data_IF_839758447671
#
_entry.id   IF_839758447671
#
_cell.length_a   1.000
_cell.length_b   1.000
_cell.length_c   1.000
_cell.angle_alpha   90.00
_cell.angle_beta   90.00
_cell.angle_gamma   90.00
#
_symmetry.space_group_name_H-M   'P 1'
#
loop_
_entity.id
_entity.type
_entity.pdbx_description
1 polymer ?
#
# COMPACT_ATOMS: atom_id res chain seq x y z
N UNK A 1 -12.16 6.68 -7.74
CA UNK A 1 -11.30 7.68 -8.67
C UNK A 1 -10.87 6.06 -9.48
N UNK A 2 -11.14 5.81 -10.65
CA UNK A 2 -10.89 4.47 -10.90
C UNK A 2 -9.38 4.70 -11.83
N UNK A 3 -8.81 5.71 -11.82
CA UNK A 3 -7.39 5.53 -12.60
C UNK A 3 -5.99 5.21 -12.24
N UNK A 4 -6.26 4.47 -11.21
CA UNK A 4 -4.96 4.08 -9.94
C UNK A 4 -5.53 2.44 -10.52
N UNK A 5 -6.33 2.34 -10.76
CA UNK A 5 -6.81 0.61 -10.97
C UNK A 5 -6.56 0.02 -12.76
N UNK A 6 -6.07 1.44 -13.00
CA UNK A 6 -6.21 1.43 -14.52
C UNK A 6 -5.00 1.71 -15.55
N UNK A 7 -4.11 2.38 -14.26
CA UNK A 7 -2.77 3.19 -14.17
C UNK A 7 -1.36 1.83 -15.08
N UNK A 8 -0.84 2.36 -16.04
CA UNK A 8 0.39 1.48 -16.73
C UNK A 8 1.50 1.53 -15.33
N UNK A 9 2.17 0.30 -15.05
CA UNK A 9 2.95 -0.25 -14.17
C UNK A 9 4.02 1.18 -14.07
N UNK A 10 4.61 1.60 -15.28
CA UNK A 10 5.77 2.65 -15.53
C UNK A 10 4.95 4.12 -14.76
N UNK A 11 3.48 4.43 -15.24
CA UNK A 11 2.99 5.48 -14.58
C UNK A 11 3.02 5.39 -12.99
N UNK A 12 3.47 4.28 -12.12
CA UNK A 12 2.92 4.39 -10.84
C UNK A 12 4.55 4.09 -10.53
N UNK A 13 5.09 3.59 -11.17
CA UNK A 13 6.87 4.27 -11.17
C UNK A 13 7.16 4.90 -10.99
N UNK A 14 7.06 5.88 -11.88
CA UNK A 14 7.47 7.45 -12.15
C UNK A 14 6.81 8.60 -10.91
N UNK A 15 5.55 7.94 -10.16
CA UNK A 15 4.94 8.37 -9.72
C UNK A 15 5.50 8.86 -8.12
N UNK A 16 6.45 7.14 -7.32
CA UNK A 16 6.79 6.81 -6.73
C UNK A 16 7.98 6.82 -6.39
N UNK A 17 9.00 6.51 -7.57
CA UNK A 17 10.57 6.50 -7.16
C UNK A 17 11.64 8.02 -7.37
N UNK A 18 10.82 8.95 -8.19
CA UNK A 18 11.86 9.90 -8.42
C UNK A 18 12.76 10.47 -6.84
N UNK A 19 11.31 10.74 -5.71
CA UNK A 19 12.06 11.18 -4.42
C UNK A 19 12.58 10.19 -4.13
N UNK A 20 12.35 8.74 -3.90
CA UNK A 20 13.42 7.73 -3.39
C UNK A 20 14.85 8.12 -4.22
N UNK A 21 15.08 7.86 -5.34
CA UNK A 21 16.15 7.84 -5.94
C UNK A 21 17.04 9.51 -5.70
N UNK A 22 16.37 10.76 -5.75
CA UNK A 22 16.68 11.91 -5.39
C UNK A 22 17.20 11.52 -3.95
N UNK A 23 16.73 10.66 -3.24
CA UNK A 23 17.32 11.08 -1.52
C UNK A 23 18.01 10.71 -1.04
N UNK A 24 18.66 9.42 -2.12
CA UNK A 24 19.70 8.49 -2.34
C UNK A 24 20.99 9.11 -2.94
N UNK A 25 20.99 10.13 -3.58
CA UNK A 25 21.69 11.65 -4.09
C UNK A 25 22.63 12.12 -3.09
N UNK A 26 23.72 11.26 -2.70
CA UNK A 26 24.52 12.54 -1.93
C UNK A 26 25.13 14.19 -2.26
N UNK A 27 24.09 14.62 -2.11
CA UNK A 27 25.13 16.28 -2.74
C UNK A 27 25.27 16.89 -1.39
N UNK A 28 27.21 16.83 -1.90
CA UNK A 28 27.73 17.18 -0.56
C UNK A 28 27.48 18.57 0.27
N UNK A 29 26.39 18.67 1.60
CA UNK A 29 26.37 19.64 2.42
C UNK A 29 25.03 19.69 3.19
N UNK A 30 23.89 19.21 2.56
CA UNK A 30 22.99 19.56 3.22
C UNK A 30 22.03 18.53 2.98
N UNK A 31 22.26 17.61 4.72
CA UNK A 31 21.71 16.61 5.07
C UNK A 31 19.87 17.22 5.44
N UNK A 32 19.59 18.58 5.56
CA UNK A 32 18.40 18.73 5.98
C UNK A 32 17.46 18.70 5.00
N UNK A 33 17.90 18.94 3.98
CA UNK A 33 16.64 18.91 2.23
C UNK A 33 16.70 17.06 1.76
N UNK A 34 17.89 16.30 2.25
CA UNK A 34 17.54 14.88 1.91
C UNK A 34 16.80 14.30 3.20
N UNK A 35 16.15 15.17 4.16
CA UNK A 35 15.19 14.21 5.30
C UNK A 35 13.46 14.87 4.71
N UNK A 36 13.30 16.17 3.99
CA UNK A 36 12.28 16.10 3.26
C UNK A 36 11.87 15.21 2.16
N UNK A 37 13.25 15.27 1.09
CA UNK A 37 12.94 14.52 -0.21
C UNK A 37 12.79 13.15 0.81
N UNK A 38 13.10 12.35 1.53
CA UNK A 38 12.67 11.17 2.14
C UNK A 38 11.08 10.55 2.96
N UNK A 39 10.88 12.07 3.42
CA UNK A 39 9.51 11.85 4.00
C UNK A 39 8.77 12.20 3.15
N UNK A 40 8.55 12.83 1.59
CA UNK A 40 7.75 12.91 0.74
C UNK A 40 7.83 11.74 -0.11
N UNK A 41 8.79 11.02 -0.36
CA UNK A 41 8.81 9.68 -1.42
C UNK A 41 8.43 8.88 -0.71
N UNK A 42 8.60 8.57 1.06
CA UNK A 42 7.84 7.25 1.64
C UNK A 42 6.39 7.68 2.00
N UNK A 43 5.73 8.42 2.09
CA UNK A 43 4.72 9.38 2.16
C UNK A 43 3.93 8.57 0.25
N UNK A 44 4.59 9.24 -0.63
CA UNK A 44 3.88 9.37 -1.93
C UNK A 44 3.61 7.25 -1.61
N UNK A 45 4.63 6.57 -1.79
CA UNK A 45 4.32 4.54 -1.25
C UNK A 45 2.99 4.32 -0.53
N UNK A 46 3.20 4.90 0.64
CA UNK A 46 1.95 5.04 1.94
C UNK A 46 0.91 5.46 1.02
N UNK A 47 0.43 6.79 0.90
CA UNK A 47 -0.46 7.02 0.43
C UNK A 47 -0.85 6.29 -1.44
N UNK A 48 -0.36 5.97 -2.54
CA UNK A 48 -0.46 5.29 -3.35
C UNK A 48 -1.24 3.47 -2.53
N UNK A 49 -0.80 3.29 -1.52
CA UNK A 49 -1.00 1.97 -1.11
C UNK A 49 -2.65 2.33 -0.51
N UNK A 50 -2.71 3.56 0.17
CA UNK A 50 -3.54 3.52 0.84
C UNK A 50 -4.79 3.87 -0.32
N UNK A 51 -4.73 4.63 -1.38
CA UNK A 51 -5.36 5.04 -2.10
C UNK A 51 -5.89 3.99 -3.38
N UNK A 52 -5.08 2.89 -3.54
CA UNK A 52 -5.50 1.81 -4.11
C UNK A 52 -5.88 0.41 -3.50
N UNK A 53 -5.99 0.45 -1.96
CA UNK A 53 -6.58 -0.30 -1.44
C UNK A 53 -7.97 -0.06 -0.92
N UNK A 54 -8.24 1.33 -1.31
CA UNK A 54 -9.44 1.73 -0.89
C UNK A 54 -10.33 1.64 -2.19
N UNK A 55 -10.04 1.80 -3.52
CA UNK A 55 -10.10 1.44 -4.85
C UNK A 55 -10.74 -0.03 -5.02
N UNK A 56 -9.67 -0.91 -4.17
CA UNK A 56 -10.10 -2.27 -4.49
C UNK A 56 -11.19 -2.81 -3.44
N UNK A 57 -11.32 -1.63 -2.22
CA UNK A 57 -12.18 -2.81 -1.48
C UNK A 57 -13.76 -1.88 -1.68
N UNK A 58 -13.66 -0.64 -2.87
CA UNK A 58 -14.77 -0.45 -3.36
C UNK A 58 -15.62 -1.44 -4.77
N UNK A 59 -14.21 -2.24 -5.18
CA UNK A 59 -14.82 -3.41 -6.45
C UNK A 59 -14.61 -4.76 -5.83
N UNK A 60 -14.46 -4.75 -4.68
CA UNK A 60 -14.33 -6.29 -4.28
C UNK A 60 -15.93 -6.54 -3.12
N UNK A 61 -16.29 -7.79 -4.05
CA UNK A 61 -17.77 -8.26 -3.26
C UNK A 61 -17.54 -8.24 -1.91
N UNK A 62 -18.81 -7.88 -1.34
CA UNK A 62 -18.40 -7.96 0.33
C UNK A 62 -18.78 -9.02 0.66
N UNK A 63 -19.38 -9.92 0.26
CA UNK A 63 -19.58 -11.61 0.46
C UNK A 63 -18.38 -12.49 0.70
N UNK A 64 -16.90 -11.33 0.59
CA UNK A 64 -15.49 -12.52 0.90
C UNK A 64 -15.13 -12.01 2.15
N UNK A 65 -16.06 -11.13 2.78
CA UNK A 65 -16.16 -10.96 4.19
C UNK A 65 -14.56 -10.18 4.82
N UNK A 66 -14.00 -9.74 4.33
CA UNK A 66 -12.75 -9.25 4.71
C UNK A 66 -12.68 -8.28 5.44
N UNK A 67 -11.48 -8.47 6.59
CA UNK A 67 -12.09 -7.35 7.94
C UNK A 67 -11.89 -5.96 7.24
N UNK A 68 -12.40 -5.01 7.19
CA UNK A 68 -12.23 -3.55 6.04
C UNK A 68 -11.29 -2.50 7.15
N UNK A 69 -12.44 -2.98 8.48
CA UNK A 69 -12.10 -1.61 9.68
C UNK A 69 -10.56 -1.92 10.06
N UNK A 70 -9.99 -3.28 10.65
CA UNK A 70 -8.89 -3.33 10.91
C UNK A 70 -7.74 -2.98 9.75
N UNK A 71 -8.43 -2.70 8.54
CA UNK A 71 -6.88 -2.20 7.58
C UNK A 71 -7.25 -0.86 8.03
N UNK A 72 -8.30 0.22 7.62
CA UNK A 72 -8.45 1.47 7.90
C UNK A 72 -7.41 1.59 9.41
N UNK A 73 -7.86 1.12 10.84
CA UNK A 73 -7.10 1.71 11.91
C UNK A 73 -5.73 1.48 11.74
N UNK A 74 -5.55 0.50 11.22
CA UNK A 74 -3.95 0.28 11.09
C UNK A 74 -3.13 1.11 10.41
N UNK A 75 -3.80 1.56 8.79
CA UNK A 75 -3.05 2.01 8.18
C UNK A 75 -3.33 3.56 8.12
N UNK A 76 -4.57 3.98 9.05
CA UNK A 76 -4.70 5.74 9.83
C UNK A 76 -3.64 5.54 10.96
N UNK A 77 -3.06 4.24 12.02
CA UNK A 77 -2.20 4.36 13.12
C UNK A 77 -0.89 4.96 12.37
N UNK A 78 -0.49 3.83 11.41
CA UNK A 78 0.62 3.71 11.54
C UNK A 78 0.87 5.21 9.98
N UNK A 79 0.21 5.96 9.65
CA UNK A 79 0.12 7.07 9.14
C UNK A 79 0.73 7.96 10.10
N UNK A 80 -0.34 8.31 11.12
CA UNK A 80 -0.01 9.28 12.02
C UNK A 80 1.10 9.45 13.07
N UNK A 81 1.56 7.67 13.37
CA UNK A 81 2.94 7.84 13.96
C UNK A 81 3.90 7.98 13.03
N UNK A 82 3.64 7.57 11.25
CA UNK A 82 5.06 7.94 11.35
C UNK A 82 5.71 9.39 10.88
N UNK A 83 4.47 10.13 10.72
CA UNK A 83 4.23 11.33 10.30
C UNK A 83 4.59 12.27 11.54
N UNK A 84 4.51 12.09 12.51
CA UNK A 84 4.35 12.46 14.15
C UNK A 84 5.82 12.15 14.42
N UNK A 85 5.80 10.88 14.39
CA UNK A 85 7.72 10.92 14.46
C UNK A 85 8.85 11.15 13.65
N UNK A 86 8.78 11.20 12.14
CA UNK A 86 9.49 11.85 11.53
C UNK A 86 9.53 13.76 11.57
N UNK A 87 7.99 14.51 11.56
CA UNK A 87 8.06 16.13 11.94
C UNK A 87 8.54 16.54 13.08
N UNK A 88 7.97 15.55 14.42
CA UNK A 88 8.85 16.05 16.08
C UNK A 88 10.34 15.76 16.36
N UNK A 89 11.00 15.23 15.43
CA UNK A 89 11.75 14.76 15.48
C UNK A 89 13.67 15.28 14.76
N UNK A 90 12.57 16.31 13.72
CA UNK A 90 13.34 16.92 12.25
C UNK A 90 14.16 15.24 11.70
N UNK A 91 13.61 14.43 11.72
CA UNK A 91 14.14 12.90 10.80
C UNK A 91 15.18 12.60 11.82
N UNK A 92 15.37 12.56 13.18
CA UNK A 92 16.16 11.94 14.01
C UNK A 92 15.18 10.44 14.07
N UNK A 93 16.17 9.35 14.28
CA UNK A 93 15.63 8.19 14.61
C UNK A 93 15.14 7.84 16.16
N UNK A 94 13.45 7.46 16.17
CA UNK A 94 12.83 7.72 17.50
C UNK A 94 13.00 6.12 17.89
N UNK A 95 13.68 6.14 18.75
CA UNK A 95 14.04 4.57 19.51
C UNK A 95 12.81 4.38 20.97
N UNK A 96 12.45 2.98 20.16
CA UNK A 96 11.28 2.51 21.15
C UNK A 96 12.11 1.43 22.11
N UNK A 97 12.06 1.16 23.40
CA UNK A 97 13.29 0.53 24.49
C UNK A 97 12.21 0.10 26.07
N UNK A 98 12.54 -0.50 26.44
CA UNK A 98 11.88 -1.36 27.08
C UNK A 98 10.51 -1.89 26.57
N UNK A 99 9.31 -1.08 27.46
CA UNK A 99 7.64 -2.00 27.82
C UNK A 99 7.64 -0.89 26.33
N UNK A 100 7.91 0.04 25.96
CA UNK A 100 7.33 0.60 24.68
C UNK A 100 8.00 0.37 23.73
N UNK A 101 8.55 -1.10 23.49
CA UNK A 101 8.90 -1.47 22.29
C UNK A 101 8.09 -2.50 22.01
N UNK A 102 6.77 -2.84 22.77
CA UNK A 102 5.88 -3.02 22.45
C UNK A 102 4.90 -2.22 21.17
N UNK A 103 5.08 -0.95 21.64
CA UNK A 103 3.90 -0.22 21.02
C UNK A 103 4.30 0.02 19.49
N UNK A 104 6.04 0.21 19.86
CA UNK A 104 7.19 -0.20 18.46
C UNK A 104 6.58 -1.37 17.47
N UNK A 105 6.23 -2.15 18.15
CA UNK A 105 6.09 -4.00 17.37
C UNK A 105 4.58 -3.76 16.76
N UNK A 106 3.43 -3.21 17.88
CA UNK A 106 1.94 -2.71 17.42
C UNK A 106 2.48 -2.19 15.45
N UNK A 107 2.83 -1.17 15.99
CA UNK A 107 3.04 0.27 14.79
C UNK A 107 3.93 -0.87 13.67
N UNK A 108 4.56 -1.69 13.60
CA UNK A 108 5.44 -2.16 12.74
C UNK A 108 4.57 -3.40 12.32
N UNK A 109 3.76 -3.64 13.05
CA UNK A 109 2.55 -4.68 12.60
C UNK A 109 1.70 -4.12 12.08
N UNK A 110 1.22 -2.68 12.09
CA UNK A 110 0.03 -2.46 11.08
C UNK A 110 0.98 -2.09 9.98
N UNK A 111 1.98 -0.95 9.94
CA UNK A 111 2.54 -1.15 8.56
C UNK A 111 2.27 -2.67 8.07
N UNK A 112 2.75 -3.41 8.19
CA UNK A 112 3.35 -4.66 7.23
C UNK A 112 1.40 -5.09 7.20
N UNK A 113 0.34 -5.22 7.95
CA UNK A 113 -0.65 -5.82 7.96
C UNK A 113 -1.43 -5.10 6.74
N UNK A 114 -0.97 -3.67 6.77
CA UNK A 114 -1.49 -2.84 5.31
C UNK A 114 -1.13 -3.23 3.85
N UNK A 115 0.04 -3.48 3.77
CA UNK A 115 0.59 -4.83 2.65
C UNK A 115 -0.37 -5.72 2.27
N UNK A 116 0.13 -6.77 3.53
CA UNK A 116 -0.60 -7.70 3.81
C UNK A 116 -2.23 -7.88 3.24
N UNK A 117 -2.85 -6.67 3.64
CA UNK A 117 -4.44 -6.70 3.58
C UNK A 117 -4.76 -5.86 1.81
N UNK A 118 -4.06 -5.41 1.61
CA UNK A 118 -4.48 -4.81 0.02
C UNK A 118 -3.54 -6.48 -0.96
N UNK A 119 -2.73 -7.09 -0.81
CA UNK A 119 -2.33 -8.25 -1.75
C UNK A 119 -3.85 -9.37 -1.22
N UNK A 120 -3.97 -9.43 0.25
CA UNK A 120 -5.49 -10.21 0.22
C UNK A 120 -6.97 -9.79 -0.43
N UNK A 121 -6.88 -8.46 -0.91
CA UNK A 121 -8.00 -8.28 -2.02
C UNK A 121 -7.71 -8.84 -3.32
N UNK A 122 -6.83 -8.34 -3.79
CA UNK A 122 -6.04 -8.99 -4.89
C UNK A 122 -6.33 -10.41 -5.35
N UNK A 123 -5.86 -11.66 -4.17
CA UNK A 123 -5.86 -13.21 -4.23
C UNK A 123 -7.33 -13.24 -4.02
N UNK A 124 -7.90 -12.45 -3.41
CA UNK A 124 -9.72 -12.80 -2.74
C UNK A 124 -10.50 -12.52 -4.50
N UNK A 125 -9.74 -11.59 -4.59
CA UNK A 125 -10.51 -11.48 -6.21
C UNK A 125 -10.07 -12.79 -7.09
N UNK A 126 -9.02 -12.93 -7.08
CA UNK A 126 -8.15 -13.77 -7.89
C UNK A 126 -8.84 -15.67 -7.81
N UNK A 127 -9.09 -15.61 -6.57
CA UNK A 127 -9.96 -16.92 -6.14
C UNK A 127 -11.46 -16.91 -6.55
N UNK A 128 -12.33 -16.00 -6.36
CA UNK A 128 -13.84 -15.44 -6.57
C UNK A 128 -14.20 -15.90 -5.18
N UNK A 129 -13.20 -16.03 -3.58
CA UNK A 129 -13.61 -15.93 -2.18
C UNK A 129 -12.88 -15.78 -1.50
N UNK A 130 -12.65 -15.65 -0.26
CA UNK A 130 -12.52 -14.82 0.77
C UNK A 130 -11.03 -15.83 0.84
N UNK A 131 -9.59 -15.16 0.55
CA UNK A 131 -8.40 -15.62 0.88
C UNK A 131 -7.84 -15.89 1.94
N UNK A 132 -7.42 -17.18 2.23
CA UNK A 132 -6.17 -17.33 3.48
C UNK A 132 -5.20 -16.34 3.62
N UNK A 133 -4.88 -16.11 4.61
CA UNK A 133 -3.51 -15.26 4.78
C UNK A 133 -2.58 -15.64 4.00
N UNK A 134 -2.16 -16.93 4.12
CA UNK A 134 -1.17 -17.56 3.19
C UNK A 134 -1.34 -17.65 1.43
N UNK A 135 -2.28 -17.36 1.25
CA UNK A 135 -2.35 -17.39 -0.34
C UNK A 135 -2.10 -15.92 -0.81
N UNK A 136 -2.25 -15.14 0.11
CA UNK A 136 -1.37 -13.74 -0.63
C UNK A 136 -0.61 -13.70 0.07
N UNK A 137 0.61 -14.37 0.46
CA UNK A 137 1.68 -14.00 1.02
C UNK A 137 2.81 -13.48 -0.36
N UNK A 138 2.50 -13.92 -1.85
CA UNK A 138 3.42 -13.50 -2.57
C UNK A 138 2.83 -12.09 -3.29
N UNK A 139 1.49 -11.79 -3.08
CA UNK A 139 1.08 -10.44 -3.16
C UNK A 139 2.02 -9.57 -2.07
N UNK A 140 1.81 -9.91 -0.57
CA UNK A 140 2.45 -9.16 0.42
C UNK A 140 4.27 -8.83 0.13
N UNK A 141 4.70 -10.24 -0.67
CA UNK A 141 6.29 -9.49 -0.63
C UNK A 141 6.48 -8.71 -2.08
N UNK A 142 5.05 -8.94 -3.16
CA UNK A 142 5.63 -7.53 -4.34
C UNK A 142 4.91 -6.63 -3.96
N UNK A 143 4.50 -6.40 -2.64
CA UNK A 143 4.12 -4.95 -2.41
C UNK A 143 5.21 -4.41 -1.42
N UNK A 144 5.84 -5.09 -0.72
CA UNK A 144 7.06 -4.85 0.40
C UNK A 144 8.59 -4.95 -0.68
N UNK A 145 8.79 -5.56 -2.02
CA UNK A 145 10.06 -5.67 -2.90
C UNK A 145 9.35 -4.59 -4.02
N UNK A 146 8.93 -3.32 -3.82
CA UNK A 146 9.14 -2.37 -4.50
C UNK A 146 10.33 -2.01 -5.39
N UNK A 147 10.68 -1.41 -6.46
CA UNK A 147 10.03 -1.18 -7.35
C UNK A 147 9.52 -2.58 -8.25
N UNK A 148 9.89 -3.79 -8.25
CA UNK A 148 10.00 -4.88 -9.10
C UNK A 148 8.32 -5.43 -8.72
N UNK A 149 7.79 -5.19 -7.63
CA UNK A 149 6.12 -5.24 -7.64
C UNK A 149 5.43 -5.02 -7.93
N UNK A 150 5.60 -3.63 -8.40
CA UNK A 150 4.61 -2.62 -9.37
C UNK A 150 4.64 -3.12 -10.68
N UNK A 151 5.72 -3.89 -11.55
CA UNK A 151 5.88 -4.64 -12.22
C UNK A 151 4.74 -6.00 -12.45
N UNK A 152 4.23 -6.74 -11.71
CA UNK A 152 3.52 -7.70 -11.22
C UNK A 152 2.37 -7.38 -10.50
N UNK A 153 2.33 -6.76 -10.21
CA UNK A 153 0.98 -6.15 -9.31
C UNK A 153 -0.20 -5.20 -10.33
N UNK A 154 0.26 -4.07 -10.63
CA UNK A 154 -0.18 -3.49 -11.52
C UNK A 154 -0.99 -3.92 -12.78
N UNK A 155 -0.21 -4.42 -13.71
CA UNK A 155 -1.00 -5.05 -14.68
C UNK A 155 -1.89 -6.23 -14.65
N UNK A 156 -1.86 -6.80 -13.21
CA UNK A 156 -2.47 -8.26 -12.56
C UNK A 156 -4.01 -7.22 -11.72
N UNK A 157 -3.75 -6.17 -11.50
CA UNK A 157 -5.16 -5.27 -11.11
C UNK A 157 -5.58 -5.07 -11.95
N UNK A 158 -4.91 -4.27 -13.04
CA UNK A 158 -5.98 -3.63 -14.09
C UNK A 158 -6.59 -4.77 -14.94
N UNK A 159 -6.09 -6.34 -15.10
CA UNK A 159 -7.07 -7.49 -15.71
C UNK A 159 -7.87 -7.65 -15.04
N UNK A 160 -7.85 -7.68 -13.30
CA UNK A 160 -8.89 -8.29 -12.20
C UNK A 160 -10.25 -7.09 -12.51
N UNK A 161 -9.65 -5.89 -11.98
CA UNK A 161 -10.51 -4.90 -12.65
C UNK A 161 -11.28 -4.82 -13.66
N UNK A 162 -10.70 -5.23 -14.80
CA UNK A 162 -11.79 -5.42 -15.98
C UNK A 162 -12.53 -6.56 -16.20
N UNK A 163 -12.00 -7.70 -15.68
CA UNK A 163 -12.82 -8.57 -15.37
C UNK A 163 -14.30 -8.51 -14.56
N UNK A 164 -14.05 -7.78 -13.67
CA UNK A 164 -15.30 -7.21 -12.89
C UNK A 164 -16.35 -6.49 -13.42
N UNK A 165 -15.72 -5.78 -14.26
CA UNK A 165 -16.24 -4.63 -14.97
C UNK A 165 -17.05 -5.19 -16.06
N UNK A 166 -16.50 -6.05 -16.62
CA UNK A 166 -17.07 -7.04 -17.44
C UNK A 166 -18.79 -7.87 -17.07
N UNK A 167 -18.41 -8.47 -16.17
CA UNK A 167 -19.37 -9.58 -15.27
C UNK A 167 -20.22 -8.52 -14.43
N UNK A 168 -20.16 -7.26 -14.15
CA UNK A 168 -21.28 -6.70 -13.96
C UNK A 168 -22.08 -5.90 -15.10
N UNK A 169 -21.84 -5.53 -16.17
CA UNK A 169 -22.49 -5.35 -17.48
C UNK A 169 -23.10 -6.36 -17.77
N UNK A 170 -22.70 -7.85 -17.95
CA UNK A 170 -23.33 -9.11 -18.24
C UNK A 170 -24.82 -9.08 -17.54
N UNK A 171 -24.22 -9.17 -16.21
CA UNK A 171 -25.56 -9.15 -14.64
C UNK A 171 -26.71 -8.53 -15.05
N UNK A 172 -26.14 -6.96 -15.63
CA UNK A 172 -27.41 -5.58 -16.06
C UNK A 172 -28.19 -5.96 -17.27
N UNK A 173 -27.12 -7.02 -17.47
CA UNK A 173 -28.57 -6.74 -19.39
C UNK A 173 -29.11 -7.89 -18.97
N UNK A 174 -29.23 -8.90 -17.81
CA UNK A 174 -29.80 -10.38 -17.51
C UNK A 174 -30.84 -10.20 -16.66
N UNK A 175 -31.14 -9.00 -16.75
CA UNK A 175 -32.00 -8.72 -15.25
C UNK A 175 -33.22 -7.56 -16.00
#
# INVERSE_FOLDING_TARGET
MNWILKAKHWQIFLLLFPFIILASIDFQGDLGNLYWINLIGFSAILIWLFLLTNELIKIVPKEYGLKINLYYVNAILFFVVYFSAMYLNDGNDVNFSGIYALIGFYIFYAFLQSFGFAGRIIKSMELNRKSKKRESIGYFFLFVFLPIGIWFLQPKINKLTKNIAEEKITTANTV
#
